data_IF_577482913271
#
_entry.id   IF_577482913271
#
_cell.length_a   1.000
_cell.length_b   1.000
_cell.length_c   1.000
_cell.angle_alpha   90.00
_cell.angle_beta   90.00
_cell.angle_gamma   90.00
#
_symmetry.space_group_name_H-M   'P 1'
#
loop_
_entity.id
_entity.type
_entity.pdbx_description
1 polymer ?
#
# COMPACT_ATOMS: atom_id res chain seq x y z
N UNK A 1 5.59 13.45 14.73
CA UNK A 1 5.92 12.34 13.33
C UNK A 1 5.39 10.73 13.97
N UNK A 2 4.26 9.86 13.83
CA UNK A 2 4.35 8.51 14.30
C UNK A 2 5.22 7.75 14.23
N UNK A 3 5.87 7.05 15.68
CA UNK A 3 7.00 6.32 15.06
C UNK A 3 6.70 5.02 14.59
N UNK A 4 5.23 4.81 14.12
CA UNK A 4 4.68 3.50 13.69
C UNK A 4 4.85 3.89 12.06
N UNK A 5 4.40 5.24 12.26
CA UNK A 5 5.14 5.51 10.02
C UNK A 5 6.47 5.68 9.63
N UNK A 6 7.10 6.36 10.78
CA UNK A 6 8.73 6.08 10.49
C UNK A 6 9.22 4.54 10.31
N UNK A 7 9.05 4.16 10.83
CA UNK A 7 9.10 1.74 10.71
C UNK A 7 8.40 2.02 9.71
N UNK A 8 7.23 2.08 8.85
CA UNK A 8 6.97 1.93 7.76
C UNK A 8 7.59 1.85 7.08
N UNK A 9 7.92 3.27 6.71
CA UNK A 9 8.59 4.07 5.83
C UNK A 9 10.28 2.94 6.05
N UNK A 10 10.88 2.54 6.52
CA UNK A 10 12.35 1.84 6.79
C UNK A 10 11.98 0.26 6.18
N UNK A 11 10.92 -0.17 6.68
CA UNK A 11 10.46 -1.01 6.14
C UNK A 11 10.36 -1.41 4.51
N UNK A 12 9.32 -0.35 4.28
CA UNK A 12 9.40 -0.51 2.46
C UNK A 12 10.16 0.25 2.16
N UNK A 13 11.45 0.14 2.13
CA UNK A 13 12.78 0.57 1.41
C UNK A 13 13.24 -0.95 1.20
N UNK A 14 13.07 -1.51 2.30
CA UNK A 14 13.34 -3.31 2.41
C UNK A 14 13.01 -3.79 1.00
N UNK A 15 11.84 -3.55 0.60
CA UNK A 15 10.84 -4.00 -0.61
C UNK A 15 11.42 -3.54 -1.89
N UNK A 16 12.38 -2.40 -1.76
CA UNK A 16 13.19 -1.95 -3.40
C UNK A 16 13.68 -2.84 -3.96
N UNK A 17 13.64 -3.36 -5.11
CA UNK A 17 13.85 -4.16 -5.99
C UNK A 17 13.09 -6.17 -5.91
N UNK A 18 11.91 -5.75 -5.13
CA UNK A 18 11.64 -6.75 -5.07
C UNK A 18 10.57 -6.96 -6.35
N UNK A 19 10.76 -8.11 -6.98
CA UNK A 19 9.94 -7.80 -8.21
C UNK A 19 8.95 -8.06 -8.41
N UNK A 20 7.71 -7.78 -9.26
CA UNK A 20 6.92 -8.03 -9.48
C UNK A 20 5.89 -9.12 -9.40
N UNK A 21 5.27 -9.65 -8.11
CA UNK A 21 4.22 -10.77 -8.76
C UNK A 21 3.03 -10.91 -8.10
N UNK A 22 1.95 -10.71 -8.62
CA UNK A 22 0.63 -10.94 -8.36
C UNK A 22 -0.14 -11.65 -7.25
N UNK A 23 -0.23 -10.74 -6.20
CA UNK A 23 -0.88 -11.70 -4.70
C UNK A 23 0.41 -12.07 -4.36
N UNK A 24 1.62 -11.95 -4.36
CA UNK A 24 2.82 -11.95 -3.67
C UNK A 24 3.12 -11.31 -3.02
N UNK A 25 3.80 -11.68 -1.73
CA UNK A 25 4.09 -10.62 -0.49
C UNK A 25 5.47 -11.19 0.62
N UNK A 26 6.24 -11.01 -0.67
CA UNK A 26 7.55 -11.89 0.22
C UNK A 26 8.49 -10.75 -0.29
N UNK A 27 9.50 -10.10 0.51
CA UNK A 27 10.98 -9.55 0.19
C UNK A 27 11.36 -10.05 -0.53
N UNK A 28 12.19 -9.24 -1.77
CA UNK A 28 13.05 -10.00 -2.92
C UNK A 28 12.73 -11.20 -3.64
N UNK A 29 11.36 -11.60 -3.42
CA UNK A 29 11.10 -12.64 -3.93
C UNK A 29 9.59 -12.81 -4.96
N UNK A 30 9.29 -11.57 -4.33
CA UNK A 30 7.71 -11.56 -5.16
C UNK A 30 6.64 -10.68 -4.44
N UNK A 31 6.39 -9.17 -4.94
CA UNK A 31 5.12 -8.62 -4.12
C UNK A 31 4.10 -7.82 -5.36
N UNK A 32 3.03 -7.71 -5.13
CA UNK A 32 2.02 -6.52 -5.82
C UNK A 32 1.49 -5.74 -4.71
N UNK A 33 1.28 -4.36 -5.40
CA UNK A 33 0.96 -3.38 -4.54
C UNK A 33 0.32 -3.51 -2.84
N UNK A 34 -0.68 -4.21 -3.05
CA UNK A 34 -0.91 -4.84 -1.57
C UNK A 34 -0.16 -5.52 -0.61
N UNK A 35 0.44 -6.26 -1.18
CA UNK A 35 1.10 -7.34 -1.16
C UNK A 35 2.80 -6.85 -0.27
N UNK A 36 3.25 -5.47 -1.12
CA UNK A 36 4.36 -4.72 -0.47
C UNK A 36 3.32 -4.64 1.33
N UNK A 37 2.05 -3.66 1.28
CA UNK A 37 1.62 -3.21 2.34
C UNK A 37 1.26 -4.02 3.51
N UNK A 38 0.95 -5.53 2.71
CA UNK A 38 0.61 -6.51 3.57
C UNK A 38 2.44 -7.22 4.69
N UNK A 39 3.11 -6.65 4.02
CA UNK A 39 4.52 -7.18 3.81
C UNK A 39 4.96 -6.44 5.17
N UNK A 40 4.72 -5.15 4.95
CA UNK A 40 5.15 -3.83 6.11
C UNK A 40 4.36 -4.18 7.14
N UNK A 41 2.91 -4.20 6.94
CA UNK A 41 2.14 -5.04 8.22
C UNK A 41 2.46 -5.69 9.02
N UNK A 42 2.99 -6.57 8.29
CA UNK A 42 3.22 -7.59 9.42
C UNK A 42 4.40 -8.10 9.98
N UNK A 43 5.69 -7.13 9.32
CA UNK A 43 6.99 -6.37 10.14
C UNK A 43 6.73 -5.89 11.20
N UNK A 44 5.35 -4.83 11.16
CA UNK A 44 4.95 -3.91 12.21
C UNK A 44 4.58 -4.77 13.59
N UNK A 45 3.50 -5.76 13.09
CA UNK A 45 2.71 -5.87 14.12
C UNK A 45 2.47 -7.48 13.88
N UNK A 46 3.35 -7.82 13.73
CA UNK A 46 3.21 -9.74 13.54
C UNK A 46 2.26 -10.32 13.32
N UNK A 47 1.73 -10.12 12.13
CA UNK A 47 0.43 -10.44 11.56
C UNK A 47 -0.31 -9.53 10.86
N UNK A 48 -1.34 -10.35 10.04
CA UNK A 48 -1.94 -9.62 8.87
C UNK A 48 -3.26 -9.15 9.31
N UNK A 49 -3.73 -8.05 9.09
CA UNK A 49 -5.38 -7.56 9.73
C UNK A 49 -6.41 -8.30 9.50
N UNK A 50 -6.64 -8.68 8.20
CA UNK A 50 -7.92 -9.90 7.15
C UNK A 50 -7.00 -10.73 6.66
N UNK A 51 -7.67 -11.65 6.04
CA UNK A 51 -7.44 -12.63 5.18
C UNK A 51 -7.75 -12.54 3.96
N UNK A 52 -6.69 -11.93 3.09
CA UNK A 52 -7.28 -11.41 1.75
C UNK A 52 -7.68 -12.71 0.27
N UNK A 53 -8.72 -12.58 0.07
CA UNK A 53 -9.21 -13.51 -1.07
C UNK A 53 -8.01 -13.35 -2.36
N UNK A 54 -8.22 -14.65 -3.15
CA UNK A 54 -7.84 -13.86 -4.18
C UNK A 54 -8.26 -13.45 -5.10
N UNK A 55 -7.55 -12.18 -5.74
CA UNK A 55 -8.06 -11.16 -6.74
C UNK A 55 -7.34 -10.69 -8.01
N UNK A 56 -8.42 -10.50 -8.70
CA UNK A 56 -7.47 -10.51 -10.34
C UNK A 56 -7.00 -9.14 -10.48
N UNK A 57 -6.36 -8.83 -11.40
CA UNK A 57 -5.31 -7.87 -11.70
C UNK A 57 -6.58 -6.68 -11.65
N UNK A 58 -7.52 -6.50 -12.31
CA UNK A 58 -8.59 -5.79 -12.25
C UNK A 58 -9.81 -6.00 -11.50
N UNK A 59 -8.94 -6.22 -10.20
CA UNK A 59 -10.15 -6.65 -9.10
C UNK A 59 -10.87 -5.23 -8.81
N UNK A 60 -12.18 -5.49 -8.69
CA UNK A 60 -13.19 -4.56 -8.40
C UNK A 60 -13.45 -3.77 -9.80
N UNK A 61 -12.60 -3.71 -10.92
CA UNK A 61 -13.11 -2.90 -11.85
C UNK A 61 -14.57 -2.55 -12.48
N UNK A 62 -14.78 -3.77 -12.95
CA UNK A 62 -15.91 -3.78 -13.50
C UNK A 62 -17.12 -3.88 -12.81
N UNK A 63 -16.88 -4.30 -11.74
CA UNK A 63 -18.22 -3.86 -10.36
C UNK A 63 -18.32 -2.63 -10.18
N UNK A 64 -16.90 -1.16 -10.09
CA UNK A 64 -17.17 -0.49 -9.84
C UNK A 64 -17.30 -0.63 -8.25
N UNK A 65 -16.43 -1.34 -7.32
CA UNK A 65 -16.77 -1.76 -5.94
C UNK A 65 -15.13 -1.18 -5.70
N UNK A 66 -15.19 -0.65 -4.55
CA UNK A 66 -14.11 0.44 -4.20
C UNK A 66 -13.42 -0.80 -2.90
N UNK A 67 -13.36 -1.73 -3.38
CA UNK A 67 -12.91 -2.89 -1.86
C UNK A 67 -11.75 -2.86 -1.59
N UNK A 68 -10.29 -2.22 -2.29
CA UNK A 68 -9.68 -1.61 -1.49
C UNK A 68 -9.52 -0.85 -0.99
N UNK A 69 -10.28 0.27 -0.74
CA UNK A 69 -10.57 1.54 -0.11
C UNK A 69 -11.48 1.28 1.21
N UNK A 70 -12.11 0.42 0.96
CA UNK A 70 -13.07 0.35 1.58
C UNK A 70 -12.40 -0.83 3.09
N UNK A 71 -11.39 -1.14 2.36
CA UNK A 71 -10.30 -1.94 3.26
C UNK A 71 -9.66 -0.90 4.23
N UNK A 72 -8.82 -0.27 3.19
CA UNK A 72 -8.02 0.93 4.07
C UNK A 72 -8.60 1.88 4.98
N UNK A 73 -9.92 1.41 4.81
CA UNK A 73 -11.05 2.81 6.14
C UNK A 73 -11.38 1.73 6.88
N UNK A 74 -11.59 0.88 7.00
CA UNK A 74 -11.28 -0.39 7.78
C UNK A 74 -9.79 -0.37 8.97
N UNK A 75 -8.72 -0.74 8.19
CA UNK A 75 -7.38 -0.94 9.04
C UNK A 75 -6.78 0.66 9.28
N UNK A 76 -6.88 2.03 8.67
CA UNK A 76 -5.79 2.63 8.47
C UNK A 76 -6.54 3.79 9.02
N UNK A 77 -5.66 5.10 9.22
CA UNK A 77 -6.21 6.32 10.03
C UNK A 77 -6.55 7.13 8.41
N UNK A 78 -7.26 7.48 7.90
CA UNK A 78 -7.79 8.73 7.16
C UNK A 78 -7.24 9.99 7.31
N UNK A 79 -6.32 10.66 6.62
CA UNK A 79 -5.76 11.82 6.77
C UNK A 79 -5.80 12.42 5.51
N UNK A 80 -5.92 14.01 5.47
CA UNK A 80 -5.73 15.05 4.34
C UNK A 80 -4.65 14.72 3.66
N UNK A 81 -4.83 15.20 2.58
CA UNK A 81 -3.33 14.90 1.60
C UNK A 81 -2.07 15.96 1.79
N UNK A 82 -3.18 17.31 2.18
CA UNK A 82 -2.04 18.38 2.97
C UNK A 82 -1.24 18.01 3.87
N UNK A 83 -1.56 17.21 4.57
CA UNK A 83 -1.56 16.47 5.95
C UNK A 83 0.17 15.15 5.92
N UNK A 84 0.21 14.91 4.30
CA UNK A 84 0.63 13.99 4.16
C UNK A 84 2.28 13.81 5.02
N UNK A 85 2.71 13.00 4.88
CA UNK A 85 4.21 12.56 6.12
C UNK A 85 4.81 11.17 5.63
N UNK A 86 5.57 11.13 5.62
CA UNK A 86 6.81 9.97 5.58
C UNK A 86 6.55 8.40 6.27
N UNK A 87 6.02 7.64 5.28
CA UNK A 87 5.49 6.41 6.26
C UNK A 87 3.76 6.18 5.89
N UNK A 88 2.97 7.22 5.20
CA UNK A 88 1.28 7.06 5.23
C UNK A 88 1.51 6.40 4.23
N UNK A 89 0.10 5.49 3.98
CA UNK A 89 -0.38 4.80 3.00
C UNK A 89 -1.03 5.67 2.13
N UNK A 90 -0.78 5.87 0.56
CA UNK A 90 -1.25 5.91 -0.45
C UNK A 90 -1.80 5.21 -0.92
N UNK A 91 -3.26 5.86 -1.69
CA UNK A 91 -4.32 4.96 -2.05
C UNK A 91 -4.56 5.84 -3.52
N UNK A 92 -4.52 5.42 -4.56
CA UNK A 92 -4.46 5.88 -5.95
C UNK A 92 -5.90 4.97 -6.93
N UNK A 93 -6.55 6.28 -7.02
CA UNK A 93 -7.41 5.79 -8.32
C UNK A 93 -6.66 6.23 -9.95
N UNK A 94 -6.44 5.29 -10.63
CA UNK A 94 -5.36 5.63 -11.60
C UNK A 94 -6.75 6.58 -12.50
N UNK A 95 -7.96 6.23 -12.93
CA UNK A 95 -8.35 6.93 -13.56
C UNK A 95 -9.71 7.75 -12.64
N UNK A 96 -9.95 8.62 -13.63
CA UNK A 96 -10.98 9.57 -12.56
C UNK A 96 -12.55 8.23 -12.37
N UNK A 97 -13.15 7.75 -13.36
CA UNK A 97 -14.31 6.97 -13.30
C UNK A 97 -13.79 5.37 -12.84
N UNK A 98 -12.63 4.89 -13.28
CA UNK A 98 -12.44 3.76 -12.33
C UNK A 98 -12.20 3.68 -10.59
N UNK A 99 -12.46 2.34 -9.93
CA UNK A 99 -11.91 2.35 -8.39
C UNK A 99 -10.66 2.52 -8.18
N UNK A 100 -10.42 2.82 -6.72
CA UNK A 100 -9.01 3.01 -6.22
C UNK A 100 -8.23 1.33 -5.91
N UNK A 101 -7.38 1.12 -6.75
CA UNK A 101 -7.07 -0.19 -7.17
C UNK A 101 -5.37 -0.05 -6.68
N UNK A 102 -4.26 0.54 -6.40
CA UNK A 102 -3.36 0.99 -6.30
C UNK A 102 -3.06 1.16 -5.06
N UNK A 103 -1.81 0.90 -4.40
CA UNK A 103 -1.12 1.56 -3.33
C UNK A 103 0.16 1.64 -3.24
N UNK A 104 0.75 2.80 -2.36
CA UNK A 104 2.39 2.47 -1.46
C UNK A 104 2.28 3.41 -0.74
N UNK A 105 3.52 3.50 0.05
CA UNK A 105 4.34 3.74 1.13
C UNK A 105 5.16 5.15 0.62
N UNK A 106 4.69 6.02 1.46
CA UNK A 106 5.31 7.63 1.36
C UNK A 106 6.53 8.01 2.09
N UNK A 107 7.35 7.55 1.18
CA UNK A 107 9.21 7.72 1.10
C UNK A 107 9.96 8.70 1.93
N UNK A 108 9.39 9.91 0.94
CA UNK A 108 9.77 11.31 1.20
C UNK A 108 8.75 12.24 0.51
N UNK A 109 8.43 13.64 1.78
CA UNK A 109 7.69 14.66 1.15
C UNK A 109 8.35 15.91 0.69
N UNK A 110 7.73 16.90 0.29
CA UNK A 110 8.55 18.21 -0.22
C UNK A 110 9.16 18.14 -1.64
N UNK A 111 10.29 18.96 -1.82
CA UNK A 111 10.32 19.11 -3.82
C UNK A 111 10.85 17.80 -4.07
N UNK A 112 11.02 17.13 -3.41
CA UNK A 112 11.79 15.20 -3.90
C UNK A 112 10.67 14.62 -3.72
N UNK A 113 9.73 14.69 -3.34
CA UNK A 113 8.59 13.54 -3.08
C UNK A 113 9.03 12.22 -3.36
N UNK A 114 8.26 11.14 -3.00
CA UNK A 114 8.46 9.41 -3.31
C UNK A 114 7.80 9.01 -2.89
N UNK A 115 7.45 8.04 -3.35
CA UNK A 115 6.76 6.85 -2.54
C UNK A 115 7.14 5.33 -2.76
N UNK A 116 7.20 4.66 -2.30
CA UNK A 116 7.42 3.16 -2.59
C UNK A 116 6.06 2.32 -2.97
N UNK A 117 6.10 1.48 -4.09
CA UNK A 117 5.07 0.66 -4.51
C UNK A 117 6.12 -0.48 -5.22
N UNK A 118 4.87 -1.57 -5.42
CA UNK A 118 5.43 -2.48 -5.99
C UNK A 118 4.02 -2.33 -7.83
N UNK A 119 4.78 -2.51 -8.96
CA UNK A 119 4.22 -2.42 -10.00
C UNK A 119 4.70 -3.17 -11.36
#
# INVERSE_FOLDING_TARGET
>A
MSQIAERAAVEARRWIGTPYHHQGSMPGAGADCLGLLRGVWRAIYGTEPEAVPPYTPDWSEPQGEETLWAAARRHLLEKPVADAAVGDVILFRLREAGVAKHLGIQGAIGARASFIHAY
#
